data_IF_700830315349
#
_entry.id   IF_700830315349
#
_cell.length_a   1.000
_cell.length_b   1.000
_cell.length_c   1.000
_cell.angle_alpha   90.00
_cell.angle_beta   90.00
_cell.angle_gamma   90.00
#
_symmetry.space_group_name_H-M   'P 1'
#
loop_
_entity.id
_entity.type
_entity.pdbx_description
1 polymer ?
#
# COMPACT_ATOMS: atom_id res chain seq x y z
N UNK A 1 12.32 -9.26 -17.95
CA UNK A 1 11.37 -10.67 -17.43
C UNK A 1 11.07 -9.93 -16.50
N UNK A 2 9.41 -9.54 -16.26
CA UNK A 2 9.21 -8.58 -15.54
C UNK A 2 8.47 -9.97 -14.48
N UNK A 3 9.12 -9.55 -13.38
CA UNK A 3 8.87 -10.25 -12.63
C UNK A 3 7.45 -10.08 -11.66
N UNK A 4 6.64 -10.04 -11.76
CA UNK A 4 5.16 -9.63 -11.25
C UNK A 4 5.38 -10.49 -9.62
N UNK A 5 5.21 -9.17 -9.08
CA UNK A 5 5.13 -10.22 -7.53
C UNK A 5 3.93 -10.63 -7.52
N UNK A 6 4.09 -12.06 -6.42
CA UNK A 6 2.69 -12.46 -6.25
C UNK A 6 1.95 -11.82 -5.59
N UNK A 7 0.52 -11.56 -5.78
CA UNK A 7 -0.06 -11.00 -4.30
C UNK A 7 -0.06 -11.37 -3.28
N UNK A 8 0.15 -12.29 -2.64
CA UNK A 8 0.94 -13.16 -1.67
C UNK A 8 1.80 -12.58 -0.91
N UNK A 9 3.13 -11.93 -1.88
CA UNK A 9 4.48 -11.29 -1.61
C UNK A 9 4.02 -9.93 -1.03
N UNK A 10 3.50 -9.11 -1.74
CA UNK A 10 3.29 -7.49 -1.31
C UNK A 10 2.43 -7.79 -0.12
N UNK A 11 1.53 -8.79 0.16
CA UNK A 11 0.54 -8.64 0.97
C UNK A 11 1.47 -8.95 3.03
N UNK A 12 2.42 -8.91 2.44
CA UNK A 12 3.41 -8.95 3.63
C UNK A 12 3.87 -7.72 4.30
N UNK A 13 3.41 -6.83 3.46
CA UNK A 13 4.31 -5.46 3.56
C UNK A 13 2.80 -4.41 3.92
N UNK A 14 1.67 -5.04 4.18
CA UNK A 14 0.69 -4.39 5.09
C UNK A 14 1.47 -4.31 6.55
N UNK A 15 0.91 -3.08 6.92
CA UNK A 15 1.61 -2.77 8.25
C UNK A 15 2.81 -2.06 8.23
N UNK A 16 3.48 -2.11 7.31
CA UNK A 16 4.66 -1.37 6.92
C UNK A 16 4.53 -0.14 6.98
N UNK A 17 5.82 0.93 7.38
CA UNK A 17 5.97 2.43 7.02
C UNK A 17 6.12 2.95 5.48
N UNK A 18 5.40 3.02 4.57
CA UNK A 18 5.55 3.65 3.19
C UNK A 18 7.03 4.44 3.16
N UNK A 19 7.50 5.32 4.57
CA UNK A 19 8.37 5.89 4.40
C UNK A 19 9.90 5.23 5.06
N UNK A 20 9.34 4.07 5.37
CA UNK A 20 10.17 3.30 5.90
C UNK A 20 10.61 1.90 4.70
N UNK A 21 10.18 2.01 3.91
CA UNK A 21 10.08 0.85 2.82
C UNK A 21 11.63 0.84 1.93
N UNK A 22 12.12 -0.42 2.27
CA UNK A 22 13.47 -0.58 1.24
C UNK A 22 13.03 -0.27 -0.01
N UNK A 23 14.37 -0.15 -1.24
CA UNK A 23 14.45 0.00 -2.32
C UNK A 23 13.82 -1.27 -2.73
N UNK A 24 14.24 -2.72 -2.02
CA UNK A 24 13.28 -3.92 -2.76
C UNK A 24 12.02 -4.11 -2.43
N UNK A 25 11.71 -3.24 -1.51
CA UNK A 25 10.07 -3.69 -1.23
C UNK A 25 8.95 -2.88 -1.68
N UNK A 26 10.01 -1.28 -2.45
CA UNK A 26 9.38 -0.42 -3.44
C UNK A 26 9.09 -1.15 -4.73
N UNK A 27 10.39 -1.79 -4.77
CA UNK A 27 9.98 -2.11 -6.33
C UNK A 27 9.15 -3.62 -6.67
N UNK A 28 9.10 -4.45 -5.28
CA UNK A 28 7.85 -5.27 -4.78
C UNK A 28 6.59 -4.99 -5.37
N UNK A 29 6.38 -3.25 -4.78
CA UNK A 29 4.80 -3.21 -4.69
C UNK A 29 4.93 -2.39 -5.92
N UNK A 30 5.69 -2.09 -7.02
CA UNK A 30 5.64 -1.41 -7.86
C UNK A 30 4.95 -1.65 -8.96
N UNK A 31 3.49 -1.54 -9.44
CA UNK A 31 2.20 -1.66 -10.13
C UNK A 31 1.06 -1.58 -8.97
N UNK A 32 1.67 -2.00 -8.29
CA UNK A 32 0.34 -2.17 -7.16
C UNK A 32 -0.52 -1.02 -6.22
N UNK A 33 -1.47 -1.27 -6.38
CA UNK A 33 -2.15 -0.11 -5.50
C UNK A 33 -2.02 -0.41 -4.00
N UNK A 34 -2.07 0.84 -3.58
CA UNK A 34 -1.79 0.63 -1.88
C UNK A 34 -2.84 1.63 -1.00
N UNK A 35 -3.32 1.20 0.14
CA UNK A 35 -4.16 2.13 0.85
C UNK A 35 -3.43 2.30 2.11
N UNK A 36 -3.38 3.83 2.31
CA UNK A 36 -2.78 4.42 3.85
C UNK A 36 -3.97 5.35 4.64
N UNK A 37 -3.91 5.22 6.15
CA UNK A 37 -4.48 5.75 6.73
C UNK A 37 -4.46 7.53 6.49
N UNK A 38 -5.68 8.33 6.36
CA UNK A 38 -5.45 9.77 5.93
C UNK A 38 -5.34 10.30 7.34
N UNK A 39 -4.14 10.93 7.18
CA UNK A 39 -4.01 12.18 8.13
C UNK A 39 -4.48 12.35 9.26
N UNK A 40 -4.53 12.36 10.40
CA UNK A 40 -5.35 13.34 11.47
C UNK A 40 -4.20 13.94 12.04
N UNK A 41 -4.73 15.06 12.64
CA UNK A 41 -3.43 15.94 13.03
C UNK A 41 -3.23 15.84 14.15
N UNK A 42 -3.69 15.36 15.20
CA UNK A 42 -3.51 14.53 16.07
C UNK A 42 -2.24 13.02 16.26
N UNK A 43 -2.06 12.78 15.32
CA UNK A 43 -1.35 11.56 14.87
C UNK A 43 -0.21 11.85 14.35
N UNK A 44 1.53 11.68 14.56
CA UNK A 44 2.40 11.91 13.52
C UNK A 44 2.46 11.01 12.03
N UNK A 45 2.73 11.49 11.28
CA UNK A 45 2.05 10.90 9.59
C UNK A 45 3.37 9.51 9.78
N UNK A 46 2.57 8.64 10.27
CA UNK A 46 2.74 7.01 10.04
C UNK A 46 2.12 6.66 9.13
N UNK A 47 2.74 7.20 7.96
CA UNK A 47 1.87 6.72 6.38
C UNK A 47 1.61 5.01 6.71
N UNK A 48 1.57 4.04 7.20
CA UNK A 48 1.03 3.14 7.25
C UNK A 48 0.34 2.19 6.33
N UNK A 49 1.13 1.24 5.91
CA UNK A 49 0.19 0.35 4.33
C UNK A 49 -0.84 0.07 5.18
N UNK A 50 -1.96 0.31 5.01
CA UNK A 50 -3.25 -0.65 5.69
C UNK A 50 -4.07 -2.01 4.73
N UNK A 51 -3.69 -2.28 3.30
CA UNK A 51 -4.19 -2.99 2.16
C UNK A 51 -3.35 -2.81 0.67
N UNK A 52 -2.73 -3.52 -0.19
CA UNK A 52 -2.03 -3.65 -0.91
C UNK A 52 -2.83 -4.33 -2.43
N UNK A 53 -3.16 -4.04 -3.41
CA UNK A 53 -4.09 -4.64 -4.42
C UNK A 53 -3.47 -4.10 -5.99
N UNK A 54 -4.23 -4.69 -6.84
CA UNK A 54 -3.64 -4.70 -8.53
C UNK A 54 -4.60 -3.38 -8.97
N UNK A 55 -5.61 -3.11 -8.29
CA UNK A 55 -6.51 -1.79 -8.17
C UNK A 55 -6.96 -1.68 -7.09
N UNK A 56 -7.90 -0.77 -7.15
CA UNK A 56 -8.15 -0.01 -5.52
C UNK A 56 -9.47 -0.82 -4.79
N UNK A 57 -10.01 -1.46 -6.32
CA UNK A 57 -10.91 -2.35 -5.28
C UNK A 57 -10.58 -3.08 -4.30
N UNK A 58 -9.90 -3.79 -4.64
CA UNK A 58 -9.16 -4.80 -3.88
C UNK A 58 -8.64 -4.43 -2.91
N UNK A 59 -8.22 -2.76 -2.83
CA UNK A 59 -7.27 -2.47 -0.97
C UNK A 59 -9.03 -2.19 -0.59
N UNK A 60 -9.96 -2.14 -0.87
CA UNK A 60 -11.24 -1.91 -0.38
C UNK A 60 -11.62 -3.10 0.25
N UNK A 61 -11.53 -4.40 -0.59
CA UNK A 61 -12.30 -5.41 -0.45
C UNK A 61 -11.36 -6.15 1.10
N UNK A 62 -9.95 -5.92 1.39
CA UNK A 62 -8.96 -6.05 2.36
C UNK A 62 -9.36 -4.98 3.27
N UNK A 63 -9.59 -3.91 3.06
CA UNK A 63 -9.75 -2.90 4.62
C UNK A 63 -11.67 -3.89 5.07
N UNK A 64 -12.09 -3.53 4.37
CA UNK A 64 -13.83 -4.42 4.67
C UNK A 64 -13.59 -5.47 5.62
N UNK A 65 -12.85 -6.62 4.80
CA UNK A 65 -13.10 -7.89 5.62
C UNK A 65 -12.00 -7.76 7.15
N UNK A 66 -11.45 -6.65 7.14
CA UNK A 66 -10.67 -6.18 8.31
C UNK A 66 -11.69 -5.43 9.38
N UNK A 67 -12.55 -5.13 8.54
CA UNK A 67 -13.62 -3.91 9.20
C UNK A 67 -13.49 -2.53 9.40
N UNK A 68 -12.22 -2.23 8.64
CA UNK A 68 -12.07 -0.82 8.71
C UNK A 68 -12.51 -0.31 7.65
N UNK A 69 -12.88 0.86 7.48
CA UNK A 69 -13.89 2.15 6.99
C UNK A 69 -13.00 2.62 5.70
N UNK A 70 -13.23 2.28 4.55
CA UNK A 70 -12.03 2.80 3.45
C UNK A 70 -12.31 4.18 3.11
N UNK A 71 -13.31 4.71 3.74
CA UNK A 71 -13.28 6.23 3.75
C UNK A 71 -12.10 6.99 4.08
N UNK A 72 -11.44 6.16 5.55
CA UNK A 72 -10.20 6.81 6.18
C UNK A 72 -9.63 6.65 5.44
N UNK A 73 -9.04 6.07 4.62
CA UNK A 73 -7.69 5.67 3.83
C UNK A 73 -7.67 6.40 2.49
N UNK A 74 -6.19 6.98 1.98
CA UNK A 74 -5.73 7.33 0.91
C UNK A 74 -4.99 6.38 0.17
N UNK A 75 -5.21 6.18 -1.14
CA UNK A 75 -5.23 4.85 -2.50
C UNK A 75 -4.07 5.78 -2.93
N UNK A 76 -3.11 5.29 -3.25
CA UNK A 76 -1.95 5.65 -4.03
C UNK A 76 -1.06 4.15 -5.02
N UNK A 77 -0.77 4.67 -6.52
CA UNK A 77 -0.67 3.55 -7.17
C UNK A 77 0.57 3.96 -6.77
N UNK A 78 1.99 2.64 -6.76
CA UNK A 78 3.54 2.62 -6.32
C UNK A 78 3.73 2.65 -8.24
N UNK A 79 4.34 3.62 -8.26
CA UNK A 79 5.87 3.62 -9.12
C UNK A 79 6.75 3.52 -9.33
N UNK A 80 7.64 2.99 -10.31
CA UNK A 80 8.43 2.69 -10.63
C UNK A 80 10.07 4.35 -9.64
N UNK A 81 10.48 4.13 -8.88
CA UNK A 81 11.19 5.13 -8.01
C UNK A 81 12.26 5.44 -9.12
N UNK A 82 12.66 5.33 -10.64
CA UNK A 82 13.63 5.65 -11.41
C UNK A 82 12.95 6.29 -12.42
N UNK A 83 11.63 6.10 -12.58
CA UNK A 83 10.59 7.23 -13.39
C UNK A 83 10.70 8.19 -13.01
N UNK A 84 11.39 9.19 -13.01
CA UNK A 84 11.33 10.68 -13.47
C UNK A 84 11.01 11.39 -14.93
#
# INVERSE_FOLDING_TARGET
>A
MSGHSSNHDVNKLVGSLLDGLSLADRRTLTGFWIAIELYSPDRLPLRKIEAVGADPSKCIEQLRTRGLNPARFEFELITDPNES
#
